data_IF_410985922566
#
_entry.id   IF_410985922566
#
_cell.length_a   1.000
_cell.length_b   1.000
_cell.length_c   1.000
_cell.angle_alpha   90.00
_cell.angle_beta   90.00
_cell.angle_gamma   90.00
#
_symmetry.space_group_name_H-M   'P 1'
#
loop_
_entity.id
_entity.type
_entity.pdbx_description
1 polymer ?
#
# COMPACT_ATOMS: atom_id res chain seq x y z
N UNK A 1 -8.39 47.27 37.98
CA UNK A 1 -8.36 46.52 37.01
C UNK A 1 -9.57 46.10 36.72
N UNK A 2 -11.05 46.31 37.06
CA UNK A 2 -12.33 46.31 36.69
C UNK A 2 -12.92 47.31 34.91
N UNK A 3 -11.90 48.43 35.26
CA UNK A 3 -12.39 49.29 33.50
C UNK A 3 -11.74 48.79 33.14
N UNK A 4 -10.09 47.56 32.66
CA UNK A 4 -9.49 47.57 32.00
C UNK A 4 -10.14 46.45 31.63
N UNK A 5 -10.46 45.39 32.18
CA UNK A 5 -11.56 44.26 31.90
C UNK A 5 -12.66 44.39 31.12
N UNK A 6 -13.46 45.57 31.44
CA UNK A 6 -14.63 46.19 30.55
C UNK A 6 -14.45 46.48 29.48
N UNK A 7 -13.32 47.58 29.27
CA UNK A 7 -12.95 47.64 28.20
C UNK A 7 -12.62 46.93 26.82
N UNK A 8 -11.64 45.58 27.50
CA UNK A 8 -11.33 44.88 26.89
C UNK A 8 -12.63 44.16 25.72
N UNK A 9 -13.51 43.68 27.05
CA UNK A 9 -14.46 42.90 26.44
C UNK A 9 -15.57 43.81 25.46
N UNK A 10 -15.96 45.21 26.08
CA UNK A 10 -16.29 46.42 24.73
C UNK A 10 -15.46 45.80 23.40
N UNK A 11 -14.70 45.96 23.45
CA UNK A 11 -13.46 46.13 22.21
C UNK A 11 -13.55 44.62 21.48
N UNK A 12 -13.85 43.57 22.34
CA UNK A 12 -14.33 42.29 21.50
C UNK A 12 -15.37 42.16 20.69
N UNK A 13 -16.72 42.35 21.56
CA UNK A 13 -18.04 42.75 21.58
C UNK A 13 -18.18 43.61 19.88
N UNK A 14 -17.40 44.96 20.37
CA UNK A 14 -17.42 45.90 19.34
C UNK A 14 -17.07 45.10 17.75
N UNK A 15 -15.96 44.30 17.67
CA UNK A 15 -15.39 44.08 16.67
C UNK A 15 -16.05 42.47 16.51
N UNK A 16 -17.00 41.87 17.33
CA UNK A 16 -17.73 40.62 16.68
C UNK A 16 -18.59 40.99 15.90
N UNK A 17 -19.38 42.00 16.57
CA UNK A 17 -20.71 42.60 15.90
C UNK A 17 -20.52 42.96 13.90
N UNK A 18 -19.48 43.54 14.39
CA UNK A 18 -18.87 44.31 12.87
C UNK A 18 -18.45 43.28 12.31
N UNK A 19 -17.96 41.77 12.35
CA UNK A 19 -18.14 40.66 11.65
C UNK A 19 -18.70 39.80 11.46
N UNK A 20 -19.84 39.69 12.31
CA UNK A 20 -20.95 39.42 11.91
C UNK A 20 -21.90 39.68 11.12
N UNK A 21 -22.21 41.07 11.01
CA UNK A 21 -22.33 41.80 10.00
C UNK A 21 -22.10 42.14 8.66
N UNK A 22 -20.42 41.69 8.49
CA UNK A 22 -19.57 41.35 7.55
C UNK A 22 -20.35 40.10 6.75
N UNK A 23 -20.89 38.86 7.42
CA UNK A 23 -21.40 37.92 7.75
C UNK A 23 -20.36 36.26 7.85
N UNK A 24 -19.43 36.85 9.20
CA UNK A 24 -18.50 35.88 9.24
C UNK A 24 -19.26 35.61 10.70
N UNK A 25 -20.47 35.21 10.53
CA UNK A 25 -21.26 34.15 12.12
C UNK A 25 -20.40 32.78 11.95
N UNK A 26 -20.15 31.88 11.27
CA UNK A 26 -20.00 31.16 11.45
C UNK A 26 -18.12 30.82 11.63
N UNK A 27 -17.46 31.54 11.48
CA UNK A 27 -16.49 31.38 11.87
C UNK A 27 -16.04 32.37 13.48
N UNK A 28 -17.01 32.82 13.53
CA UNK A 28 -17.23 33.43 15.35
C UNK A 28 -17.59 32.88 16.22
N UNK A 29 -18.44 32.04 15.53
CA UNK A 29 -18.88 30.48 16.76
C UNK A 29 -17.96 29.37 16.82
N UNK A 30 -17.00 29.36 15.82
CA UNK A 30 -16.21 28.89 16.21
C UNK A 30 -15.25 28.97 16.90
N UNK A 31 -14.84 30.39 16.55
CA UNK A 31 -13.36 31.61 17.36
C UNK A 31 -14.56 31.04 18.78
N UNK A 32 -15.53 31.45 19.15
CA UNK A 32 -16.11 31.12 20.78
C UNK A 32 -15.38 29.70 21.46
N UNK A 33 -15.56 28.34 20.72
CA UNK A 33 -14.97 27.66 21.25
C UNK A 33 -13.27 27.44 21.94
N UNK A 34 -12.63 28.83 21.35
CA UNK A 34 -11.06 28.94 21.45
C UNK A 34 -10.80 30.43 22.62
N UNK A 35 -12.22 30.82 23.12
CA UNK A 35 -12.16 31.98 23.34
C UNK A 35 -12.03 33.14 23.12
N UNK A 36 -11.84 33.39 21.80
CA UNK A 36 -11.83 34.39 21.21
C UNK A 36 -10.05 34.52 20.75
N UNK A 37 -9.29 33.53 21.15
CA UNK A 37 -7.96 33.83 21.55
C UNK A 37 -6.74 34.39 20.13
N UNK A 38 -7.68 34.08 19.05
CA UNK A 38 -6.68 34.30 17.69
C UNK A 38 -7.14 35.98 17.79
N UNK A 39 -8.17 36.77 18.24
CA UNK A 39 -8.80 38.10 17.90
C UNK A 39 -7.96 38.97 18.79
N UNK A 40 -8.06 38.57 20.02
CA UNK A 40 -7.72 39.15 21.54
C UNK A 40 -6.50 39.82 21.45
N UNK A 41 -5.57 38.52 20.47
CA UNK A 41 -4.22 39.25 20.56
C UNK A 41 -4.37 41.11 19.30
N UNK A 42 -5.23 41.00 18.05
CA UNK A 42 -5.18 42.31 17.67
C UNK A 42 -6.04 43.08 18.43
N UNK A 43 -7.01 42.77 19.43
CA UNK A 43 -7.69 43.90 20.24
C UNK A 43 -6.90 44.46 21.23
N UNK A 44 -5.83 44.56 21.43
CA UNK A 44 -4.61 44.77 22.90
C UNK A 44 -4.50 46.61 22.67
N UNK A 45 -6.02 47.38 23.06
CA UNK A 45 -6.19 48.32 22.89
C UNK A 45 -6.39 49.02 24.97
N UNK A 46 -6.16 50.40 25.14
CA UNK A 46 -6.51 50.75 26.46
C UNK A 46 -7.94 51.45 26.39
N UNK A 47 -8.18 52.08 25.20
CA UNK A 47 -9.50 52.58 24.79
C UNK A 47 -10.46 51.46 24.37
N UNK A 48 -11.79 52.33 24.23
CA UNK A 48 -12.83 51.76 23.42
C UNK A 48 -12.88 51.67 22.17
N UNK A 49 -13.12 50.83 21.20
CA UNK A 49 -13.08 50.78 20.33
C UNK A 49 -13.28 51.57 19.17
N UNK A 50 -13.58 52.91 18.65
CA UNK A 50 -14.20 53.24 17.70
C UNK A 50 -13.84 53.12 16.47
N UNK A 51 -15.32 53.56 15.21
CA UNK A 51 -15.03 53.17 13.89
C UNK A 51 -13.77 53.46 13.26
N UNK A 52 -13.01 54.71 13.60
CA UNK A 52 -11.74 55.18 13.28
C UNK A 52 -10.69 54.17 13.80
N UNK A 53 -10.74 53.20 14.44
CA UNK A 53 -9.84 52.38 14.95
C UNK A 53 -10.77 50.95 14.62
N UNK A 54 -11.58 50.91 13.91
CA UNK A 54 -11.98 49.86 13.67
C UNK A 54 -11.18 49.55 11.99
N UNK A 55 -11.63 50.63 11.27
CA UNK A 55 -10.58 50.82 10.00
C UNK A 55 -9.16 50.45 9.92
N UNK A 56 -8.85 50.83 11.16
CA UNK A 56 -7.12 50.69 11.43
C UNK A 56 -6.96 49.19 11.15
N UNK A 57 -7.97 48.69 11.97
CA UNK A 57 -7.44 46.85 13.02
C UNK A 57 -8.50 46.14 11.50
N UNK A 58 -9.28 46.44 10.91
CA UNK A 58 -10.21 45.39 10.80
C UNK A 58 -9.40 44.54 9.67
N UNK A 59 -8.67 44.98 8.98
CA UNK A 59 -8.20 44.64 7.68
C UNK A 59 -7.31 43.01 8.46
N UNK A 60 -6.56 43.56 9.43
CA UNK A 60 -6.24 41.74 10.41
C UNK A 60 -7.17 41.11 10.79
N UNK A 61 -8.27 41.33 11.40
CA UNK A 61 -9.22 40.57 11.97
C UNK A 61 -9.63 39.95 10.97
N UNK A 62 -10.45 40.67 9.70
CA UNK A 62 -10.45 40.19 8.60
C UNK A 62 -9.81 38.44 8.34
N UNK A 63 -8.30 39.03 7.92
CA UNK A 63 -7.58 38.57 7.51
C UNK A 63 -7.69 36.71 8.55
N UNK A 64 -7.50 36.72 9.48
CA UNK A 64 -7.94 36.54 10.28
C UNK A 64 -8.95 35.02 10.41
N UNK A 65 -9.93 35.97 10.61
CA UNK A 65 -11.54 34.87 9.86
C UNK A 65 -11.55 33.85 8.81
N UNK A 66 -10.88 35.28 8.06
CA UNK A 66 -10.70 34.60 6.12
C UNK A 66 -9.85 34.19 6.31
N UNK A 67 -8.81 33.02 6.82
CA UNK A 67 -7.78 32.11 7.30
C UNK A 67 -8.64 30.99 7.71
N UNK A 68 -9.44 31.40 8.84
CA UNK A 68 -10.67 30.09 9.39
C UNK A 68 -11.38 29.54 8.29
N UNK A 69 -12.19 30.50 7.62
CA UNK A 69 -12.97 30.01 6.55
C UNK A 69 -12.61 28.90 5.52
N UNK A 70 -11.00 29.73 4.61
CA UNK A 70 -10.66 29.00 4.43
C UNK A 70 -10.18 27.17 4.41
N UNK A 71 -9.48 27.74 5.76
CA UNK A 71 -9.01 26.51 6.56
C UNK A 71 -10.32 25.17 6.17
N UNK A 72 -11.41 25.98 7.10
CA UNK A 72 -12.94 25.19 7.66
C UNK A 72 -13.14 24.97 5.84
N UNK A 73 -13.10 25.44 4.54
CA UNK A 73 -13.74 24.83 3.28
C UNK A 73 -12.49 24.02 2.97
N UNK A 74 -11.54 23.90 3.32
CA UNK A 74 -10.20 23.23 3.00
C UNK A 74 -10.38 21.42 3.44
N UNK A 75 -10.71 21.76 4.99
CA UNK A 75 -11.20 20.41 6.26
C UNK A 75 -12.33 20.22 5.29
N UNK A 76 -13.84 20.01 4.77
CA UNK A 76 -15.31 19.75 4.41
C UNK A 76 -14.69 19.39 3.05
N UNK A 77 -13.54 19.42 2.13
CA UNK A 77 -13.10 19.24 1.38
C UNK A 77 -12.65 18.06 0.91
N UNK A 78 -11.46 17.61 2.09
CA UNK A 78 -10.81 16.89 2.69
C UNK A 78 -11.56 15.84 3.02
N UNK A 79 -12.72 16.09 3.67
CA UNK A 79 -13.54 15.46 4.37
C UNK A 79 -14.60 13.90 3.34
N UNK A 80 -14.78 15.43 2.55
CA UNK A 80 -15.62 14.62 1.18
C UNK A 80 -14.70 13.75 0.22
N UNK A 81 -13.65 14.13 0.47
CA UNK A 81 -12.68 12.99 -0.75
C UNK A 81 -11.84 11.65 0.00
N UNK A 82 -12.03 11.95 1.70
CA UNK A 82 -11.63 10.60 2.24
C UNK A 82 -12.74 9.76 2.00
N UNK A 83 -14.32 10.71 2.16
CA UNK A 83 -15.06 9.53 2.15
C UNK A 83 -15.26 8.93 0.84
N UNK A 84 -15.08 9.35 -0.48
CA UNK A 84 -15.32 9.30 -1.41
C UNK A 84 -14.27 7.85 -1.86
N UNK A 85 -12.96 8.20 -1.36
CA UNK A 85 -11.63 7.13 -1.32
C UNK A 85 -12.39 6.00 -0.46
N UNK A 86 -12.99 6.25 0.53
CA UNK A 86 -13.36 4.99 1.58
C UNK A 86 -14.08 4.29 0.49
N UNK A 87 -14.99 4.59 0.28
CA UNK A 87 -16.52 3.91 -1.02
C UNK A 87 -15.93 3.30 -2.35
N UNK A 88 -14.68 4.22 -3.00
CA UNK A 88 -13.65 2.91 -3.28
C UNK A 88 -13.16 1.83 -2.92
N UNK A 89 -12.65 2.16 -1.70
CA UNK A 89 -11.63 1.18 -1.06
C UNK A 89 -12.68 -0.24 -1.02
N UNK A 90 -13.92 0.04 -0.34
CA UNK A 90 -14.82 -0.92 0.33
C UNK A 90 -15.43 -1.76 -1.29
N UNK A 91 -15.18 -1.05 -2.36
CA UNK A 91 -15.42 -1.83 -4.01
C UNK A 91 -14.29 -2.26 -4.07
N UNK A 92 -13.13 -2.19 -4.16
CA UNK A 92 -11.94 -2.73 -4.71
C UNK A 92 -11.33 -4.04 -3.70
N UNK A 93 -11.88 -4.66 -3.07
CA UNK A 93 -12.29 -6.23 -2.73
C UNK A 93 -10.90 -5.74 -1.30
N UNK A 94 -11.02 -6.60 -0.45
CA UNK A 94 -9.72 -6.10 0.41
C UNK A 94 -8.33 -6.78 0.50
N UNK A 95 -7.56 -6.47 1.11
CA UNK A 95 -6.08 -6.64 0.86
C UNK A 95 -6.07 -8.64 0.53
N UNK A 96 -5.14 -8.86 -0.34
CA UNK A 96 -4.65 -10.66 -1.22
C UNK A 96 -5.51 -11.03 0.62
N UNK A 97 -5.56 -11.70 0.51
CA UNK A 97 -5.63 -12.50 1.82
C UNK A 97 -4.19 -13.40 1.58
N UNK A 98 -3.60 -14.01 2.94
CA UNK A 98 -2.34 -14.22 2.91
C UNK A 98 -1.83 -15.81 2.60
N UNK A 99 -3.34 -16.50 2.47
CA UNK A 99 -3.72 -17.83 2.19
C UNK A 99 -2.26 -18.36 1.25
N UNK A 100 -1.61 -18.38 1.08
CA UNK A 100 -0.83 -19.15 0.46
C UNK A 100 -1.05 -19.76 -1.42
N UNK A 101 0.32 -19.16 -1.82
CA UNK A 101 1.32 -19.42 -2.64
C UNK A 101 0.05 -20.24 -3.77
N UNK A 102 -0.82 -20.01 -4.20
CA UNK A 102 -1.74 -20.11 -5.18
C UNK A 102 -1.05 -20.09 -6.60
N UNK A 103 -0.51 -21.01 -7.09
CA UNK A 103 0.63 -21.03 -8.35
C UNK A 103 -0.61 -19.96 -9.70
N UNK A 104 -1.65 -19.90 -9.57
CA UNK A 104 -2.55 -18.80 -10.07
C UNK A 104 -1.74 -17.25 -9.49
N UNK A 105 -1.35 -16.61 -10.28
CA UNK A 105 -1.63 -15.15 -10.41
C UNK A 105 -2.83 -14.47 -10.61
N UNK A 106 -3.36 -13.74 -9.35
CA UNK A 106 -4.49 -12.89 -9.79
C UNK A 106 -3.85 -11.51 -10.17
N UNK A 107 -4.72 -11.31 -11.26
CA UNK A 107 -4.59 -9.59 -12.55
C UNK A 107 -5.54 -9.04 -11.70
N UNK A 108 -5.68 -8.85 -10.60
CA UNK A 108 -6.87 -7.90 -9.82
C UNK A 108 -6.19 -6.48 -9.55
N UNK A 109 -6.67 -5.77 -9.70
CA UNK A 109 -5.81 -4.40 -8.95
C UNK A 109 -6.01 -4.23 -7.72
N UNK A 110 -5.42 -3.70 -6.95
CA UNK A 110 -5.36 -3.30 -5.84
C UNK A 110 -6.18 -1.65 -5.46
N UNK A 111 -6.70 -1.38 -4.41
CA UNK A 111 -6.86 0.12 -4.26
C UNK A 111 -6.02 1.33 -4.57
N UNK A 112 -4.69 0.55 -4.14
CA UNK A 112 -3.31 1.49 -4.80
C UNK A 112 -2.90 1.51 -6.35
N UNK A 113 -3.32 0.76 -6.89
CA UNK A 113 -3.92 0.44 -8.54
C UNK A 113 -4.52 1.27 -8.97
N UNK A 114 -5.79 1.50 -8.65
CA UNK A 114 -6.78 1.99 -8.66
C UNK A 114 -7.24 3.20 -8.91
N UNK A 115 -6.46 3.60 -7.52
CA UNK A 115 -6.73 5.48 -7.10
C UNK A 115 -6.05 6.09 -7.99
N UNK A 116 -4.65 5.76 -8.85
CA UNK A 116 -4.08 6.15 -9.80
C UNK A 116 -4.19 6.30 -11.47
N UNK A 117 -5.69 5.82 -11.25
CA UNK A 117 -6.60 5.55 -12.44
C UNK A 117 -7.04 7.29 -12.98
N UNK A 118 -6.58 7.61 -14.41
CA UNK A 118 -6.66 8.79 -14.24
C UNK A 118 -8.76 9.46 -14.60
N UNK A 119 -9.11 7.84 -15.02
CA UNK A 119 -10.83 8.40 -15.12
C UNK A 119 -11.56 8.07 -13.41
N UNK A 120 -10.65 7.33 -12.64
CA UNK A 120 -10.87 6.95 -11.32
C UNK A 120 -11.19 8.45 -10.11
N UNK A 121 -9.94 8.47 -10.71
CA UNK A 121 -9.19 10.29 -10.29
C UNK A 121 -10.09 11.22 -9.88
N UNK A 122 -10.51 11.53 -11.63
CA UNK A 122 -11.34 12.93 -11.96
C UNK A 122 -12.90 12.71 -11.24
N UNK A 123 -13.65 11.52 -11.61
CA UNK A 123 -14.39 11.28 -10.61
C UNK A 123 -14.57 11.04 -8.84
N UNK A 124 -13.29 10.67 -8.26
CA UNK A 124 -13.44 11.18 -7.13
C UNK A 124 -13.23 12.95 -6.68
N UNK A 125 -11.86 13.38 -7.69
CA UNK A 125 -11.51 15.06 -7.35
C UNK A 125 -13.55 15.76 -7.83
N UNK A 126 -14.12 15.16 -8.54
CA UNK A 126 -15.44 16.13 -9.28
C UNK A 126 -15.92 16.91 -8.15
N UNK A 127 -15.86 18.47 -8.19
CA UNK A 127 -16.44 19.39 -6.88
C UNK A 127 -18.07 19.14 -7.10
N UNK A 128 -18.58 18.57 -7.85
CA UNK A 128 -20.10 18.06 -7.54
C UNK A 128 -20.38 17.21 -6.16
N UNK A 129 -21.19 17.88 -6.14
CA UNK A 129 -21.98 17.21 -4.79
C UNK A 129 -23.00 15.48 -5.15
N UNK A 130 -22.29 14.67 -5.86
CA UNK A 130 -22.48 13.27 -6.45
C UNK A 130 -22.90 13.01 -5.08
N UNK A 131 -24.04 11.84 -4.97
CA UNK A 131 -24.60 11.64 -3.89
C UNK A 131 -23.79 10.17 -3.57
N UNK A 132 -23.27 9.72 -2.26
CA UNK A 132 -22.77 8.56 -2.20
C UNK A 132 -23.12 7.21 -3.31
N UNK A 133 -24.52 7.08 -3.16
CA UNK A 133 -24.61 6.33 -3.64
C UNK A 133 -24.68 6.33 -5.26
N UNK A 134 -25.01 7.25 -5.68
CA UNK A 134 -24.44 7.13 -7.43
C UNK A 134 -23.15 8.04 -7.42
N UNK A 135 -22.41 7.95 -6.69
CA UNK A 135 -20.58 7.66 -6.64
C UNK A 135 -20.23 5.93 -7.04
N UNK A 136 -21.07 5.38 -6.36
CA UNK A 136 -20.93 3.75 -5.74
C UNK A 136 -21.16 3.24 -7.12
N UNK A 137 -22.32 3.95 -7.83
CA UNK A 137 -23.18 3.13 -8.95
C UNK A 137 -22.03 3.30 -9.74
N UNK A 138 -21.87 4.56 -9.97
CA UNK A 138 -21.06 4.77 -11.53
C UNK A 138 -19.63 3.85 -11.06
N UNK A 139 -19.09 3.95 -9.65
CA UNK A 139 -17.31 3.56 -9.84
C UNK A 139 -17.59 1.65 -9.38
N UNK A 140 -19.04 1.37 -9.29
CA UNK A 140 -19.98 -0.15 -9.74
C UNK A 140 -19.24 -0.49 -10.95
N UNK A 141 -19.74 0.24 -11.90
CA UNK A 141 -20.06 0.39 -13.55
C UNK A 141 -18.75 0.13 -14.41
N UNK A 142 -17.87 1.04 -13.61
CA UNK A 142 -15.91 1.85 -14.18
C UNK A 142 -15.35 0.62 -13.94
N UNK A 143 -15.50 0.16 -12.62
CA UNK A 143 -14.23 -0.71 -11.93
C UNK A 143 -13.97 -1.77 -12.85
N UNK A 144 -15.14 -2.73 -13.31
CA UNK A 144 -14.34 -4.06 -14.02
C UNK A 144 -13.88 -3.50 -15.88
N UNK A 145 -14.09 -2.76 -16.61
CA UNK A 145 -13.36 -2.30 -17.49
C UNK A 145 -12.25 -2.06 -17.43
N UNK A 146 -12.11 -1.15 -16.03
CA UNK A 146 -10.65 -0.54 -15.69
C UNK A 146 -9.71 -1.81 -15.57
N UNK A 147 -10.08 -3.02 -14.44
CA UNK A 147 -9.30 -3.92 -13.94
C UNK A 147 -9.14 -4.96 -14.79
N UNK A 148 -9.87 -5.21 -16.18
CA UNK A 148 -9.41 -5.56 -17.32
C UNK A 148 -8.52 -4.82 -17.88
N UNK A 149 -8.78 -3.44 -18.17
CA UNK A 149 -7.36 -2.92 -19.27
C UNK A 149 -6.24 -2.88 -18.39
N UNK A 150 -6.31 -2.48 -16.99
CA UNK A 150 -4.86 -2.80 -16.25
C UNK A 150 -4.32 -3.73 -15.98
N UNK A 151 -5.18 -5.15 -15.98
CA UNK A 151 -4.67 -6.35 -15.70
C UNK A 151 -4.06 -7.01 -17.40
N UNK A 152 -4.23 -6.49 -18.70
CA UNK A 152 -4.18 -6.32 -20.10
C UNK A 152 -2.27 -5.84 -19.96
N UNK A 153 -2.48 -4.35 -19.56
CA UNK A 153 -1.73 -4.04 -19.44
C UNK A 153 -0.23 -4.15 -18.69
N UNK A 154 -0.54 -4.74 -17.47
CA UNK A 154 0.26 -5.44 -16.95
C UNK A 154 0.61 -6.50 -17.30
N UNK A 155 -0.24 -7.58 -18.37
CA UNK A 155 0.56 -8.55 -18.60
C UNK A 155 1.27 -8.51 -19.95
N UNK A 156 1.07 -7.22 -20.74
CA UNK A 156 1.85 -6.73 -21.47
C UNK A 156 3.14 -6.32 -21.52
N UNK A 157 3.42 -5.46 -20.65
CA UNK A 157 4.91 -5.16 -20.08
C UNK A 157 5.10 -6.52 -19.38
N UNK A 158 5.02 -7.09 -18.68
CA UNK A 158 5.55 -8.25 -18.37
C UNK A 158 6.56 -9.20 -19.49
N UNK A 159 5.28 -9.62 -20.20
CA UNK A 159 5.28 -10.62 -21.88
C UNK A 159 6.77 -9.69 -22.64
N UNK A 160 6.73 -7.96 -22.47
CA UNK A 160 7.48 -7.57 -23.43
C UNK A 160 8.84 -7.93 -22.65
N UNK A 161 8.77 -8.01 -21.40
CA UNK A 161 10.01 -8.16 -20.46
C UNK A 161 11.19 -9.21 -20.72
N UNK A 162 10.37 -10.43 -21.03
CA UNK A 162 10.57 -11.85 -21.80
C UNK A 162 10.59 -11.95 -22.72
N UNK A 163 10.07 -11.23 -24.10
CA UNK A 163 10.16 -11.69 -25.87
C UNK A 163 11.95 -11.63 -25.71
N UNK A 164 12.47 -10.93 -25.40
CA UNK A 164 14.03 -10.95 -25.91
C UNK A 164 14.58 -12.48 -25.63
N UNK A 165 14.31 -13.13 -24.67
CA UNK A 165 14.77 -14.29 -23.93
C UNK A 165 14.09 -15.71 -24.43
N UNK A 166 13.15 -15.61 -25.53
CA UNK A 166 12.20 -16.44 -26.24
C UNK A 166 11.27 -16.05 -27.01
N UNK A 167 11.69 -16.31 -28.29
CA UNK A 167 10.27 -15.44 -29.12
C UNK A 167 8.86 -16.05 -28.90
N UNK A 168 8.22 -15.53 -28.56
CA UNK A 168 7.10 -15.72 -28.55
C UNK A 168 6.19 -16.77 -29.46
N UNK A 169 6.44 -17.91 -29.92
CA UNK A 169 5.09 -18.29 -31.02
C UNK A 169 3.79 -17.66 -30.21
N UNK A 170 2.46 -17.97 -31.31
CA UNK A 170 1.72 -17.56 -31.17
C UNK A 170 0.69 -18.22 -29.97
N UNK A 171 1.29 -20.09 -30.26
CA UNK A 171 0.89 -20.72 -29.05
C UNK A 171 1.28 -20.60 -27.97
N UNK A 172 2.52 -19.98 -27.55
CA UNK A 172 3.28 -20.18 -26.08
C UNK A 172 2.84 -18.83 -25.35
N UNK A 173 1.98 -19.05 -23.93
CA UNK A 173 1.86 -18.23 -22.95
C UNK A 173 2.92 -18.28 -21.97
N UNK A 174 4.20 -17.49 -22.29
CA UNK A 174 5.43 -17.43 -22.30
C UNK A 174 5.03 -17.08 -20.28
N UNK A 175 4.37 -16.44 -19.84
CA UNK A 175 4.04 -16.30 -18.64
C UNK A 175 3.07 -17.18 -17.65
N UNK A 176 2.23 -18.22 -18.49
CA UNK A 176 2.39 -19.76 -17.72
C UNK A 176 3.24 -20.49 -17.41
N UNK A 177 3.80 -19.97 -18.41
CA UNK A 177 5.39 -21.35 -17.90
C UNK A 177 5.91 -20.83 -16.83
N UNK A 178 6.86 -21.57 -16.35
CA UNK A 178 7.81 -21.77 -14.79
C UNK A 178 8.67 -21.46 -15.34
N UNK A 179 9.40 -21.01 -16.48
CA UNK A 179 10.68 -20.06 -17.07
C UNK A 179 10.32 -18.64 -16.79
N UNK A 180 9.22 -17.80 -16.46
CA UNK A 180 8.93 -16.60 -15.81
C UNK A 180 9.26 -16.28 -15.01
N UNK A 181 10.67 -15.76 -15.09
CA UNK A 181 11.20 -15.19 -13.66
C UNK A 181 11.77 -13.57 -14.23
N UNK A 182 11.62 -12.57 -13.37
CA UNK A 182 11.84 -11.41 -13.36
C UNK A 182 12.46 -10.93 -12.29
N UNK A 183 14.12 -9.92 -12.35
CA UNK A 183 15.10 -9.83 -12.03
C UNK A 183 14.72 -8.27 -11.04
N UNK A 184 14.55 -8.33 -9.70
CA UNK A 184 14.23 -7.28 -9.22
C UNK A 184 15.81 -6.27 -9.19
N UNK A 185 15.14 -5.20 -9.64
CA UNK A 185 16.85 -3.68 -9.50
C UNK A 185 17.02 -3.23 -8.49
N UNK A 186 15.95 -3.35 -7.25
CA UNK A 186 16.50 -2.92 -5.88
C UNK A 186 16.60 -3.83 -4.67
N UNK A 187 15.91 -4.92 -4.70
CA UNK A 187 16.49 -6.07 -3.97
C UNK A 187 17.40 -7.17 -4.57
N UNK A 188 17.39 -6.83 -5.89
CA UNK A 188 18.30 -7.94 -6.16
C UNK A 188 17.98 -9.14 -6.31
N UNK A 189 16.50 -9.79 -6.06
CA UNK A 189 16.42 -11.10 -6.11
C UNK A 189 15.21 -11.00 -7.26
N UNK A 190 15.32 -12.62 -7.68
CA UNK A 190 14.70 -12.82 -8.73
C UNK A 190 13.24 -13.66 -8.78
N UNK A 191 12.28 -12.78 -8.97
CA UNK A 191 11.39 -13.13 -8.82
C UNK A 191 10.10 -13.80 -9.89
N UNK A 192 9.73 -15.08 -9.24
CA UNK A 192 8.75 -15.73 -10.22
C UNK A 192 7.51 -15.01 -10.71
N UNK A 193 6.73 -15.07 -11.84
CA UNK A 193 5.77 -14.14 -12.13
C UNK A 193 4.67 -14.66 -11.49
N UNK A 194 4.16 -15.38 -11.65
CA UNK A 194 3.69 -15.79 -10.11
C UNK A 194 3.17 -14.70 -8.92
N UNK A 195 4.61 -14.74 -8.11
CA UNK A 195 4.45 -13.53 -7.01
C UNK A 195 4.88 -12.18 -7.24
N UNK A 196 4.94 -11.64 -8.26
CA UNK A 196 5.42 -10.33 -9.16
C UNK A 196 4.71 -9.08 -8.74
N UNK A 197 3.06 -9.56 -8.93
CA UNK A 197 1.96 -8.38 -8.62
C UNK A 197 2.48 -7.94 -6.65
N UNK A 198 3.12 -9.57 -6.06
CA UNK A 198 3.42 -9.43 -4.52
C UNK A 198 4.50 -8.86 -4.30
N UNK A 199 5.55 -8.24 -5.07
CA UNK A 199 6.36 -7.86 -4.62
C UNK A 199 6.76 -6.38 -4.40
N UNK A 200 6.92 -6.58 -3.02
CA UNK A 200 7.41 -4.98 -2.60
C UNK A 200 8.13 -3.94 -3.52
N UNK A 201 9.28 -4.62 -3.84
CA UNK A 201 10.08 -3.26 -4.41
C UNK A 201 9.42 -2.71 -4.99
N UNK A 202 8.22 -3.29 -5.67
CA UNK A 202 6.90 -2.82 -7.33
C UNK A 202 6.12 -2.20 -6.26
N UNK A 203 5.77 -1.74 -4.96
CA UNK A 203 4.65 -0.89 -4.70
C UNK A 203 5.39 0.15 -3.98
N UNK A 204 6.80 0.51 -3.95
CA UNK A 204 7.23 1.55 -3.13
C UNK A 204 7.02 2.81 -3.65
N UNK A 205 6.59 2.81 -4.58
CA UNK A 205 6.60 4.36 -4.83
C UNK A 205 5.11 4.49 -5.74
N UNK A 206 4.26 5.59 -5.04
CA UNK A 206 3.10 6.60 -5.50
C UNK A 206 3.25 7.39 -6.54
N UNK A 207 3.40 6.38 -7.68
CA UNK A 207 3.86 7.34 -9.28
C UNK A 207 2.52 7.47 -10.03
N UNK A 208 1.99 8.89 -9.76
CA UNK A 208 0.86 9.20 -10.48
C UNK A 208 1.39 9.89 -11.45
N UNK A 209 0.81 9.20 -12.48
CA UNK A 209 0.25 9.65 -14.23
C UNK A 209 0.63 10.97 -14.30
N UNK A 210 -0.60 11.70 -14.14
CA UNK A 210 -0.60 13.16 -13.75
C UNK A 210 -0.40 13.21 -12.56
N UNK A 211 0.46 14.82 -12.29
CA UNK A 211 -0.02 15.92 -11.19
C UNK A 211 -1.10 15.94 -10.78
N UNK A 212 -1.85 14.91 -9.48
CA UNK A 212 -3.24 15.35 -8.88
C UNK A 212 -2.96 16.73 -7.99
N UNK A 213 -4.25 17.30 -7.64
CA UNK A 213 -3.98 18.28 -6.59
C UNK A 213 -3.35 17.56 -5.55
N UNK A 214 -2.85 18.73 -4.64
CA UNK A 214 -2.35 18.50 -3.62
C UNK A 214 -3.39 17.63 -2.60
N UNK A 215 -4.28 18.63 -2.04
CA UNK A 215 -5.34 17.79 -1.37
C UNK A 215 -5.91 16.56 -2.49
N UNK A 216 -6.02 15.97 -3.04
CA UNK A 216 -6.14 14.73 -3.54
C UNK A 216 -4.65 13.58 -3.39
N UNK A 217 -3.58 14.34 -3.37
CA UNK A 217 -2.79 13.13 -2.93
C UNK A 217 -2.69 13.31 -1.56
N UNK A 218 -3.20 14.58 -0.58
CA UNK A 218 -2.87 14.45 0.83
C UNK A 218 -3.95 13.04 1.05
N UNK A 219 -5.18 13.36 0.83
CA UNK A 219 -6.23 12.19 1.10
C UNK A 219 -5.94 10.66 0.67
N UNK A 220 -5.55 10.18 -0.31
CA UNK A 220 -4.81 9.49 -1.10
C UNK A 220 -3.53 8.55 -0.08
N UNK A 221 -2.82 9.58 0.45
CA UNK A 221 -1.63 9.28 1.00
C UNK A 221 -2.20 9.04 2.74
N UNK A 222 -3.21 9.85 3.20
CA UNK A 222 -3.81 9.58 4.29
C UNK A 222 -4.64 7.87 4.06
N UNK A 223 -5.36 8.02 3.22
CA UNK A 223 -6.24 6.69 2.76
C UNK A 223 -5.05 5.52 2.75
N UNK A 224 -4.02 5.32 1.88
CA UNK A 224 -2.80 4.46 1.95
C UNK A 224 -2.05 3.79 3.33
N UNK A 225 -2.04 5.22 4.01
CA UNK A 225 -0.93 4.98 5.52
C UNK A 225 -1.18 3.89 5.90
N UNK A 226 -3.05 3.71 6.19
CA UNK A 226 -3.50 2.39 7.29
C UNK A 226 -2.88 1.31 6.80
N UNK A 227 -2.54 0.53 5.48
CA UNK A 227 -2.15 -0.91 5.20
C UNK A 227 -0.73 -1.05 5.39
N UNK A 228 0.12 -0.15 5.99
CA UNK A 228 1.69 0.06 5.61
C UNK A 228 2.30 0.51 4.37
N UNK A 229 2.18 1.04 3.87
CA UNK A 229 2.08 2.27 3.03
C UNK A 229 2.43 1.60 1.43
N UNK A 230 2.15 1.00 0.72
CA UNK A 230 2.40 0.60 -0.39
C UNK A 230 1.59 1.29 -1.67
N UNK A 231 2.45 1.57 -2.32
CA UNK A 231 1.84 3.13 -3.76
C UNK A 231 1.35 1.70 -4.55
N UNK A 232 0.86 1.98 -5.74
CA UNK A 232 0.55 1.58 -7.18
C UNK A 232 1.58 0.68 -7.56
N UNK A 233 1.64 -0.08 -8.27
CA UNK A 233 2.10 -1.54 -9.15
C UNK A 233 3.08 -0.67 -9.85
N UNK A 234 4.34 -0.58 -9.78
CA UNK A 234 4.85 -0.85 -11.07
C UNK A 234 6.27 -1.40 -11.78
N UNK A 235 6.34 -1.18 -12.82
CA UNK A 235 7.18 -2.47 -13.71
C UNK A 235 8.51 -1.94 -13.34
N UNK A 236 8.94 -0.39 -13.41
CA UNK A 236 10.13 0.19 -13.40
C UNK A 236 11.29 -0.66 -12.32
N UNK A 237 11.06 -1.23 -11.60
CA UNK A 237 12.22 -2.45 -10.87
C UNK A 237 12.35 -3.27 -11.33
N UNK A 238 11.51 -3.91 -12.38
CA UNK A 238 11.76 -5.17 -13.28
C UNK A 238 12.67 -5.11 -14.44
N UNK A 239 13.66 -6.26 -14.36
CA UNK A 239 14.46 -6.28 -15.66
C UNK A 239 14.40 -7.87 -15.77
N UNK A 240 14.38 -7.92 -17.32
CA UNK A 240 14.36 -9.08 -17.91
C UNK A 240 15.66 -10.34 -17.26
N UNK A 241 15.82 -11.24 -17.04
CA UNK A 241 17.27 -11.96 -15.93
C UNK A 241 18.27 -11.93 -17.21
N UNK A 242 19.61 -11.97 -16.79
CA UNK A 242 20.42 -12.43 -18.00
C UNK A 242 20.32 -13.50 -18.62
N UNK A 243 20.31 -13.50 -20.20
CA UNK A 243 19.93 -14.84 -21.05
C UNK A 243 20.73 -15.78 -20.56
N UNK A 244 22.33 -15.87 -20.01
CA UNK A 244 22.94 -16.75 -19.33
C UNK A 244 21.94 -17.84 -18.26
N UNK A 245 21.23 -16.85 -17.26
CA UNK A 245 20.43 -17.57 -16.32
C UNK A 245 19.64 -18.05 -16.62
N UNK A 246 18.87 -17.38 -17.99
CA UNK A 246 17.61 -18.14 -18.68
C UNK A 246 17.59 -19.57 -19.12
N UNK A 247 19.11 -19.60 -19.57
CA UNK A 247 19.34 -20.93 -20.32
C UNK A 247 19.51 -22.11 -19.15
N UNK A 248 20.15 -21.70 -18.08
CA UNK A 248 20.66 -22.32 -16.57
C UNK A 248 18.74 -23.01 -16.41
N UNK A 249 17.98 -21.79 -16.11
CA UNK A 249 16.47 -22.14 -15.95
C UNK A 249 16.04 -23.19 -16.12
N UNK A 250 15.86 -22.85 -17.90
CA UNK A 250 15.95 -23.88 -18.40
C UNK A 250 16.39 -25.20 -18.43
N UNK A 251 17.14 -25.38 -18.50
CA UNK A 251 17.91 -26.67 -18.00
C UNK A 251 17.75 -26.93 -16.87
N UNK A 252 17.44 -26.62 -15.81
CA UNK A 252 16.72 -26.90 -14.58
C UNK A 252 15.90 -27.52 -14.53
N UNK A 253 14.75 -27.23 -15.88
CA UNK A 253 13.16 -27.33 -15.81
C UNK A 253 13.42 -28.80 -16.69
N UNK A 254 14.21 -28.52 -17.46
CA UNK A 254 14.42 -29.43 -18.16
C UNK A 254 14.37 -31.07 -17.57
N UNK A 255 14.91 -30.83 -16.41
CA UNK A 255 15.41 -32.14 -15.85
C UNK A 255 14.22 -33.06 -15.70
N UNK A 256 13.21 -32.25 -15.53
CA UNK A 256 12.01 -32.82 -14.88
C UNK A 256 11.33 -33.98 -16.19
N UNK A 257 11.87 -33.87 -17.34
CA UNK A 257 11.66 -34.67 -18.89
C UNK A 257 10.73 -33.58 -19.43
N UNK A 258 10.14 -32.62 -19.38
CA UNK A 258 9.00 -31.30 -19.88
C UNK A 258 9.93 -30.33 -20.67
N UNK A 259 9.21 -30.09 -21.24
CA UNK A 259 9.57 -28.87 -22.41
C UNK A 259 9.89 -27.73 -21.17
N UNK A 260 10.95 -27.12 -21.19
CA UNK A 260 10.71 -26.04 -20.24
C UNK A 260 10.48 -24.21 -20.65
N UNK A 261 9.45 -24.59 -22.20
CA UNK A 261 8.96 -23.13 -22.43
C UNK A 261 7.42 -23.72 -21.98
N UNK A 262 6.90 -24.84 -21.89
CA UNK A 262 5.38 -25.00 -21.54
C UNK A 262 4.97 -25.60 -20.26
N UNK A 263 5.92 -26.10 -19.60
CA UNK A 263 6.11 -26.70 -18.39
C UNK A 263 5.54 -25.68 -17.14
N UNK A 264 4.18 -25.82 -16.56
CA UNK A 264 3.91 -24.33 -16.06
C UNK A 264 4.43 -24.69 -14.02
N UNK A 265 4.62 -23.73 -13.21
CA UNK A 265 4.73 -23.81 -11.86
C UNK A 265 4.36 -24.97 -11.34
N UNK A 266 2.68 -25.09 -11.16
CA UNK A 266 2.44 -26.36 -10.86
C UNK A 266 2.57 -27.51 -11.12
N UNK A 267 3.05 -27.61 -12.66
CA UNK A 267 3.72 -29.37 -13.17
C UNK A 267 4.49 -29.46 -12.19
N UNK A 268 5.61 -28.57 -12.14
CA UNK A 268 6.94 -28.50 -11.60
C UNK A 268 6.73 -28.75 -10.04
N UNK A 269 5.72 -28.34 -9.66
CA UNK A 269 5.58 -28.30 -8.09
C UNK A 269 5.11 -29.68 -7.84
N UNK A 270 4.55 -30.18 -8.39
CA UNK A 270 3.59 -31.55 -8.59
C UNK A 270 5.00 -32.63 -8.60
N UNK A 271 5.60 -32.66 -9.75
CA UNK A 271 7.12 -33.38 -9.73
C UNK A 271 8.10 -33.60 -8.47
N UNK A 272 7.79 -32.74 -7.87
CA UNK A 272 9.19 -33.09 -6.49
C UNK A 272 10.35 -33.05 -7.06
N UNK A 273 10.69 -32.29 -8.00
CA UNK A 273 12.55 -32.38 -8.49
C UNK A 273 12.97 -31.64 -7.72
N UNK A 274 14.30 -32.63 -7.34
CA UNK A 274 15.50 -32.19 -6.92
C UNK A 274 16.81 -31.97 -7.88
N UNK A 275 17.79 -31.34 -7.98
CA UNK A 275 18.75 -30.31 -8.61
C UNK A 275 20.15 -30.81 -7.48
N UNK A 276 21.03 -31.95 -7.35
CA UNK A 276 22.09 -31.44 -6.75
C UNK A 276 23.76 -31.39 -7.58
N UNK A 277 24.20 -30.51 -6.66
CA UNK A 277 25.24 -29.70 -7.20
C UNK A 277 26.38 -30.13 -6.24
N UNK A 278 27.43 -30.68 -6.97
CA UNK A 278 28.82 -31.23 -6.61
C UNK A 278 29.92 -30.17 -6.13
N UNK A 279 30.01 -29.81 -4.71
CA UNK A 279 31.36 -29.09 -4.27
C UNK A 279 32.30 -29.59 -4.22
N UNK A 280 33.69 -29.00 -4.61
CA UNK A 280 35.24 -28.96 -4.72
C UNK A 280 35.65 -29.83 -3.46
N UNK A 281 34.66 -30.10 -2.68
CA UNK A 281 34.83 -30.31 -0.85
C UNK A 281 34.26 -31.72 -0.91
N UNK A 282 34.01 -32.43 -1.86
CA UNK A 282 33.28 -33.69 -2.22
C UNK A 282 31.94 -33.40 -2.02
N UNK A 283 31.11 -32.55 -1.12
CA UNK A 283 30.17 -32.10 -0.34
C UNK A 283 28.66 -32.02 -1.41
N UNK A 284 27.81 -32.63 -1.29
CA UNK A 284 26.45 -32.68 -2.26
C UNK A 284 25.42 -31.54 -1.74
N UNK A 285 25.44 -30.73 -2.77
CA UNK A 285 24.03 -29.39 -2.14
C UNK A 285 23.01 -30.14 -2.81
N UNK A 286 21.92 -30.56 -2.40
CA UNK A 286 20.64 -30.69 -2.80
C UNK A 286 19.20 -29.97 -2.59
N UNK A 287 19.03 -29.25 -3.77
CA UNK A 287 17.89 -28.42 -3.61
C UNK A 287 16.33 -28.45 -4.28
N UNK A 288 15.45 -28.44 -4.20
CA UNK A 288 14.09 -27.95 -4.85
C UNK A 288 14.30 -27.36 -6.14
N UNK A 289 14.08 -27.54 -7.07
CA UNK A 289 14.31 -26.54 -8.47
C UNK A 289 14.07 -25.51 -8.05
N UNK A 290 12.98 -24.61 -7.27
CA UNK A 290 12.70 -23.43 -7.84
C UNK A 290 13.74 -22.26 -6.52
N UNK A 291 14.52 -23.58 -5.51
CA UNK A 291 15.71 -22.91 -5.02
C UNK A 291 17.40 -23.32 -5.94
N UNK A 292 16.92 -24.23 -6.46
CA UNK A 292 18.43 -24.44 -7.33
C UNK A 292 18.27 -23.42 -8.80
N UNK A 293 17.54 -22.61 -8.84
CA UNK A 293 16.99 -21.22 -9.78
C UNK A 293 18.27 -20.17 -8.86
N UNK A 294 17.02 -20.21 -7.79
CA UNK A 294 17.93 -19.10 -6.73
C UNK A 294 19.10 -19.30 -6.64
N UNK A 295 20.16 -20.55 -6.67
CA UNK A 295 20.55 -20.58 -5.96
C UNK A 295 22.13 -20.26 -7.51
N UNK A 296 21.22 -20.74 -8.80
CA UNK A 296 22.20 -20.15 -9.96
C UNK A 296 22.20 -18.73 -9.99
N UNK A 297 20.83 -17.86 -9.85
CA UNK A 297 21.07 -16.66 -9.59
C UNK A 297 22.16 -15.61 -8.71
N UNK A 298 22.28 -16.29 -7.42
CA UNK A 298 23.62 -15.82 -6.33
C UNK A 298 24.50 -16.32 -7.05
N UNK A 299 25.16 -17.32 -7.39
CA UNK A 299 26.00 -17.80 -8.07
C UNK A 299 26.45 -16.10 -9.42
N UNK A 300 25.45 -16.41 -10.28
CA UNK A 300 25.63 -15.48 -11.20
C UNK A 300 25.77 -13.88 -10.57
N UNK A 301 25.65 -13.73 -9.47
CA UNK A 301 25.76 -12.54 -9.28
C UNK A 301 26.94 -12.27 -8.27
N UNK A 302 27.45 -13.30 -7.73
CA UNK A 302 28.86 -13.61 -7.26
C UNK A 302 30.10 -13.54 -8.26
N UNK A 303 30.15 -13.63 -9.42
CA UNK A 303 30.72 -14.07 -10.88
C UNK A 303 31.42 -14.94 -10.72
N UNK A 304 30.85 -16.45 -9.48
CA UNK A 304 30.75 -17.57 -9.56
C UNK A 304 30.79 -19.01 -10.31
N UNK A 305 29.70 -17.91 -11.04
CA UNK A 305 28.86 -19.11 -11.74
C UNK A 305 29.33 -19.90 -12.96
N UNK A 306 29.35 -20.77 -13.24
CA UNK A 306 30.06 -21.55 -14.26
C UNK A 306 29.10 -21.16 -15.47
N UNK A 307 30.33 -21.50 -16.73
CA UNK A 307 29.12 -21.25 -17.99
C UNK A 307 28.43 -21.84 -18.23
N UNK A 308 28.28 -23.25 -18.23
CA UNK A 308 27.89 -24.46 -18.23
C UNK A 308 26.78 -24.85 -17.07
N UNK A 309 25.71 -25.10 -17.18
CA UNK A 309 24.90 -25.81 -15.56
C UNK A 309 25.49 -26.77 -15.45
N UNK A 310 25.78 -27.02 -14.11
CA UNK A 310 26.44 -28.52 -13.80
C UNK A 310 26.06 -29.46 -12.73
N UNK A 311 24.73 -28.98 -12.55
CA UNK A 311 23.48 -29.78 -11.73
C UNK A 311 23.07 -30.96 -12.58
N UNK A 312 22.57 -32.02 -11.52
CA UNK A 312 22.13 -33.04 -11.91
C UNK A 312 20.46 -33.63 -10.94
N UNK A 313 19.50 -34.29 -11.91
CA UNK A 313 18.62 -34.44 -11.16
C UNK A 313 19.01 -35.45 -9.84
N UNK A 314 18.63 -35.20 -8.70
CA UNK A 314 18.93 -35.99 -6.76
C UNK A 314 18.29 -37.49 -7.19
N UNK A 315 19.44 -38.50 -7.09
CA UNK A 315 19.06 -39.36 -6.61
C UNK A 315 17.98 -39.51 -5.68
N UNK A 316 17.13 -40.61 -5.33
CA UNK A 316 16.12 -41.07 -4.12
C UNK A 316 16.87 -40.75 -2.69
N UNK A 317 17.90 -41.54 -2.54
CA UNK A 317 18.29 -41.37 -1.39
C UNK A 317 18.89 -40.20 -0.92
N UNK A 318 19.21 -39.37 -2.04
CA UNK A 318 19.64 -38.04 -1.33
C UNK A 318 18.61 -36.81 -1.32
N UNK A 319 17.55 -37.13 -2.16
CA UNK A 319 16.16 -36.73 -1.84
C UNK A 319 15.83 -37.11 -0.19
N UNK A 320 15.80 -38.17 0.40
CA UNK A 320 15.20 -38.49 1.22
C UNK A 320 15.81 -38.05 2.55
N UNK A 321 17.24 -37.77 2.27
CA UNK A 321 18.10 -36.83 3.21
C UNK A 321 17.66 -35.71 3.01
N UNK A 322 17.55 -34.97 2.26
CA UNK A 322 17.29 -33.32 2.17
C UNK A 322 15.80 -33.47 2.56
N UNK A 323 15.19 -33.91 2.34
CA UNK A 323 13.51 -34.05 3.33
C UNK A 323 13.94 -34.19 4.94
N UNK A 324 14.42 -35.29 4.93
CA UNK A 324 14.49 -35.41 6.56
C UNK A 324 15.20 -34.51 7.41
N UNK A 325 16.24 -33.72 6.40
CA UNK A 325 16.95 -32.27 7.05
C UNK A 325 15.88 -31.21 7.19
N UNK A 326 15.39 -31.07 6.42
CA UNK A 326 13.85 -29.75 6.21
C UNK A 326 12.80 -30.40 7.25
N UNK A 327 12.43 -31.36 7.42
CA UNK A 327 11.72 -32.01 8.47
C UNK A 327 12.26 -31.55 10.08
N UNK A 328 13.69 -31.64 10.29
CA UNK A 328 14.41 -31.57 11.53
C UNK A 328 14.52 -30.07 11.31
N UNK A 329 14.57 -29.37 10.96
CA UNK A 329 14.79 -28.02 10.90
C UNK A 329 13.64 -26.93 10.94
N UNK A 330 12.42 -27.73 10.42
CA UNK A 330 10.79 -27.08 11.28
C UNK A 330 10.33 -27.61 12.68
N UNK A 331 11.04 -28.58 12.78
CA UNK A 331 10.78 -29.30 14.16
C UNK A 331 11.76 -28.35 15.20
N UNK A 332 12.55 -28.23 15.15
CA UNK A 332 13.73 -27.39 15.50
C UNK A 332 12.78 -25.54 16.04
N UNK A 333 12.22 -25.12 14.84
CA UNK A 333 11.73 -23.95 14.47
C UNK A 333 10.11 -23.82 15.32
N UNK A 334 9.45 -24.76 15.32
CA UNK A 334 8.71 -25.16 16.46
C UNK A 334 8.59 -25.26 17.60
N UNK A 335 9.99 -25.84 17.97
CA UNK A 335 10.20 -26.07 19.33
C UNK A 335 11.32 -24.72 19.64
N UNK A 336 11.45 -24.04 19.25
CA UNK A 336 12.04 -22.71 19.49
C UNK A 336 10.77 -21.86 19.54
N UNK A 337 9.85 -22.30 19.28
CA UNK A 337 8.62 -21.19 19.16
C UNK A 337 8.12 -21.91 20.61
N UNK A 338 7.81 -23.05 21.21
CA UNK A 338 7.20 -23.93 22.17
C UNK A 338 7.71 -23.60 23.52
N UNK A 339 9.21 -22.84 23.70
CA UNK A 339 9.68 -22.01 24.96
C UNK A 339 9.73 -20.50 25.20
N UNK A 340 8.39 -20.36 24.16
CA UNK A 340 8.02 -18.75 24.43
C UNK A 340 6.76 -19.01 24.31
N UNK A 341 6.17 -19.90 24.42
CA UNK A 341 4.58 -20.30 24.66
C UNK A 341 3.96 -20.63 25.76
N UNK A 342 4.68 -20.61 27.30
CA UNK A 342 4.36 -20.97 28.68
C UNK A 342 4.03 -19.74 29.15
N UNK A 343 3.16 -19.38 28.64
CA UNK A 343 1.90 -18.32 29.80
C UNK A 343 0.68 -17.68 28.89
N UNK A 344 -0.16 -17.91 29.36
CA UNK A 344 -1.35 -17.47 28.80
C UNK A 344 -2.30 -17.61 27.92
N UNK A 345 -2.64 -19.43 28.21
CA UNK A 345 -4.38 -20.13 27.90
C UNK A 345 -5.10 -19.40 28.96
N UNK A 346 -6.09 -18.48 28.89
CA UNK A 346 -7.40 -18.54 29.21
C UNK A 346 -8.35 -17.52 28.59
N UNK A 347 -9.41 -18.25 28.38
CA UNK A 347 -10.97 -17.20 28.36
C UNK A 347 -11.12 -17.25 27.27
N UNK A 348 -11.21 -17.82 26.02
CA UNK A 348 -13.02 -17.69 25.65
C UNK A 348 -14.29 -17.81 26.39
N UNK A 349 -14.93 -16.52 27.05
CA UNK A 349 -16.36 -16.96 26.90
C UNK A 349 -17.20 -15.67 27.11
N UNK A 350 -18.48 -15.37 26.58
CA UNK A 350 -19.27 -14.41 27.47
C UNK A 350 -19.24 -12.72 26.65
N UNK A 351 -19.66 -12.95 25.15
CA UNK A 351 -20.36 -10.90 25.05
C UNK A 351 -21.49 -11.40 26.42
N UNK A 352 -21.24 -9.78 26.92
CA UNK A 352 -22.66 -9.13 26.71
C UNK A 352 -22.25 -7.71 27.43
N UNK A 353 -23.04 -6.53 27.32
CA UNK A 353 -22.84 -4.85 28.02
C UNK A 353 -22.09 -4.03 27.81
N UNK A 354 -22.37 -3.26 27.34
CA UNK A 354 -21.96 -1.68 27.51
C UNK A 354 -21.85 -0.87 28.84
N UNK A 355 -20.86 -0.57 29.11
CA UNK A 355 -20.90 1.18 29.65
C UNK A 355 -21.69 1.90 28.99
N UNK A 356 -21.94 2.51 29.16
CA UNK A 356 -22.71 4.04 29.44
C UNK A 356 -21.73 5.13 30.40
N UNK A 357 -21.19 6.03 29.61
CA UNK A 357 -20.43 6.82 30.36
C UNK A 357 -21.55 8.19 31.05
N UNK A 358 -21.52 8.37 32.20
CA UNK A 358 -21.85 9.47 32.69
C UNK A 358 -21.32 9.73 34.20
N UNK A 359 -20.41 11.02 34.48
CA UNK A 359 -19.27 11.25 35.35
C UNK A 359 -19.51 11.16 37.06
N UNK A 360 -18.65 11.01 37.64
CA UNK A 360 -18.60 11.13 39.38
C UNK A 360 -18.16 12.16 39.84
N UNK A 361 -19.65 12.39 41.12
CA UNK A 361 -20.11 13.20 42.01
C UNK A 361 -19.36 12.55 43.44
N UNK A 362 -18.53 13.68 44.02
CA UNK A 362 -17.73 14.15 45.58
C UNK A 362 -16.58 13.11 46.00
N UNK A 363 -15.58 14.18 45.37
CA UNK A 363 -14.41 14.06 46.77
C UNK A 363 -14.84 15.35 47.30
N UNK A 364 -15.12 15.09 48.99
CA UNK A 364 -14.82 15.75 50.12
C UNK A 364 -14.27 15.81 50.72
N UNK A 365 -13.64 16.30 51.77
CA UNK A 365 -12.65 16.95 52.49
C UNK A 365 -11.45 16.18 52.79
N UNK A 366 -10.02 16.37 53.18
CA UNK A 366 -9.91 17.55 54.21
C UNK A 366 -9.09 18.67 53.62
#
# INVERSE_FOLDING_TARGET
MLQQHEIKQDRLNFALDKLWEMGYKSEIDYLSLMDYKPLVKCLRGKQRLTERGWNKISHKLIAIVQDIRDEEIQLQRMEKLRERLKSLRSLVGGPWSKSAWSSKVDYEPRFEDVVVILEVQRLIEDPTDMQPAQLEKTLSALLPVLSKRWSADVKQQLTDLLEPLAKPTEETNILASAIAFFACTKCNDLVPHHLVLRHDCLRSECLYPNEPSDEYRSAVDDAICWDAGKGAWSISRLAAPPARLHTKVAAILALSGRDPFQVTWEDMSRLDVYVTYPRPNGRIIVKVWHEAIKYEWKREKRGDAPCVFDGRVAPKAERARKKHLDCSKTKKFQGSCCLLGLHGQNMSRAATLRPSFTPDPYNTKQ
#
